data_IF_769833582405
#
_entry.id   IF_769833582405
#
_cell.length_a   1.000
_cell.length_b   1.000
_cell.length_c   1.000
_cell.angle_alpha   90.00
_cell.angle_beta   90.00
_cell.angle_gamma   90.00
#
_symmetry.space_group_name_H-M   'P 1'
#
loop_
_entity.id
_entity.type
_entity.pdbx_description
1 polymer ?
#
# COMPACT_ATOMS: atom_id res chain seq x y z
N UNK A 1 67.26 -49.07 22.48
CA UNK A 1 66.88 -47.65 22.93
C UNK A 1 66.75 -47.43 21.50
N UNK A 2 65.62 -47.28 21.02
CA UNK A 2 65.29 -47.02 20.56
C UNK A 2 63.38 -46.52 20.21
N UNK A 3 62.69 -45.83 21.01
CA UNK A 3 61.45 -45.52 21.17
C UNK A 3 60.88 -44.65 21.93
N UNK A 4 61.42 -43.30 21.44
CA UNK A 4 61.06 -41.94 22.28
C UNK A 4 60.56 -40.65 21.40
N UNK A 5 60.45 -41.09 20.03
CA UNK A 5 60.55 -39.73 18.89
C UNK A 5 59.69 -39.76 17.91
N UNK A 6 58.29 -40.68 17.65
CA UNK A 6 57.14 -40.50 16.94
C UNK A 6 55.72 -40.08 17.77
N UNK A 7 56.51 -39.42 19.09
CA UNK A 7 54.75 -39.00 19.87
C UNK A 7 54.72 -37.15 19.71
N UNK A 8 55.31 -36.63 18.88
CA UNK A 8 55.44 -35.45 19.15
C UNK A 8 55.03 -35.01 17.55
N UNK A 9 54.49 -35.84 16.48
CA UNK A 9 54.32 -35.06 14.93
C UNK A 9 52.88 -34.88 15.11
N UNK A 10 51.92 -35.81 15.84
CA UNK A 10 49.95 -35.80 15.93
C UNK A 10 49.78 -34.97 15.98
N UNK A 11 49.99 -34.17 17.35
CA UNK A 11 49.55 -32.53 17.96
C UNK A 11 49.47 -31.36 16.98
N UNK A 12 50.14 -31.35 15.19
CA UNK A 12 50.32 -30.30 14.67
C UNK A 12 49.58 -30.43 13.46
N UNK A 13 48.71 -31.17 13.30
CA UNK A 13 47.96 -31.08 12.13
C UNK A 13 46.98 -31.06 12.33
N UNK A 14 45.99 -30.68 13.45
CA UNK A 14 44.63 -30.95 13.80
C UNK A 14 43.97 -29.14 14.40
N UNK A 15 44.94 -28.31 13.90
CA UNK A 15 44.43 -26.95 14.86
C UNK A 15 44.07 -26.02 13.22
N UNK A 16 44.46 -26.67 12.32
CA UNK A 16 44.28 -25.66 10.98
C UNK A 16 42.56 -25.65 10.35
N UNK A 17 41.70 -26.11 11.05
CA UNK A 17 40.43 -26.18 10.31
C UNK A 17 39.63 -25.58 11.24
N UNK A 18 39.65 -24.49 11.53
CA UNK A 18 38.80 -23.82 12.34
C UNK A 18 38.79 -22.17 11.73
N UNK A 19 38.34 -22.49 10.29
CA UNK A 19 38.05 -21.11 9.42
C UNK A 19 36.76 -20.93 9.71
N UNK A 20 35.88 -20.44 11.12
CA UNK A 20 35.00 -19.67 11.48
C UNK A 20 34.30 -18.89 10.15
N UNK A 21 33.67 -19.73 9.11
CA UNK A 21 32.86 -18.72 8.49
C UNK A 21 31.67 -17.65 9.24
N UNK A 22 32.10 -16.91 9.46
CA UNK A 22 31.47 -15.72 10.31
C UNK A 22 30.84 -15.68 8.90
N UNK A 23 29.67 -16.31 8.95
CA UNK A 23 28.52 -15.52 7.54
C UNK A 23 28.21 -13.63 8.55
N UNK A 24 28.62 -12.98 7.99
CA UNK A 24 28.17 -11.45 7.85
C UNK A 24 26.52 -11.63 8.11
N UNK A 25 26.39 -11.87 9.40
CA UNK A 25 25.39 -11.35 9.18
C UNK A 25 25.07 -9.68 9.05
N UNK A 26 24.51 -9.88 7.27
CA UNK A 26 24.06 -8.64 6.72
C UNK A 26 22.77 -7.58 7.57
N UNK A 27 23.54 -6.83 8.84
CA UNK A 27 23.05 -6.11 9.92
C UNK A 27 22.28 -5.24 8.65
N UNK A 28 20.98 -5.23 8.59
CA UNK A 28 20.34 -4.50 8.34
C UNK A 28 20.93 -2.76 8.87
N UNK A 29 21.09 -2.03 8.61
CA UNK A 29 21.26 -0.86 9.28
C UNK A 29 19.96 -0.13 9.48
N UNK A 30 19.85 0.07 11.07
CA UNK A 30 18.26 1.03 11.64
C UNK A 30 17.69 1.57 10.14
N UNK A 31 16.77 0.94 10.05
CA UNK A 31 15.64 1.45 8.72
C UNK A 31 15.17 2.85 9.26
N UNK A 32 15.72 4.09 8.12
CA UNK A 32 15.37 5.27 8.33
C UNK A 32 14.20 5.83 7.05
N UNK A 33 13.88 6.48 6.96
CA UNK A 33 12.97 7.30 6.25
C UNK A 33 13.38 7.24 5.03
N UNK A 34 14.65 7.72 4.70
CA UNK A 34 15.60 8.43 3.82
C UNK A 34 15.55 6.53 2.74
N UNK A 35 15.73 5.54 3.69
CA UNK A 35 16.39 4.26 3.29
C UNK A 35 14.35 3.56 2.38
N UNK A 36 13.61 3.76 3.24
CA UNK A 36 12.70 3.54 3.00
C UNK A 36 11.69 3.84 1.53
N UNK A 37 12.49 5.45 1.77
CA UNK A 37 11.93 6.04 0.51
C UNK A 37 12.69 5.95 -0.93
N UNK A 38 13.84 5.77 -0.55
CA UNK A 38 14.92 4.89 -1.39
C UNK A 38 14.08 3.72 -1.94
N UNK A 39 13.72 2.72 -1.56
CA UNK A 39 13.23 1.31 -1.82
C UNK A 39 12.00 1.69 -2.56
N UNK A 40 11.12 2.21 -1.81
CA UNK A 40 10.01 2.75 -2.61
C UNK A 40 10.38 3.69 -4.27
N UNK A 41 11.19 4.56 -4.32
CA UNK A 41 12.03 4.66 -5.98
C UNK A 41 12.39 3.97 -6.42
N UNK A 42 13.00 2.60 -6.20
CA UNK A 42 13.46 1.30 -6.44
C UNK A 42 12.03 0.48 -6.77
N UNK A 43 11.36 0.69 -5.96
CA UNK A 43 10.09 -0.38 -5.71
C UNK A 43 9.20 0.12 -7.28
N UNK A 44 9.17 1.62 -7.69
CA UNK A 44 8.39 1.93 -8.40
C UNK A 44 8.44 2.37 -9.93
N UNK A 45 9.66 1.83 -10.10
CA UNK A 45 10.24 1.98 -11.72
C UNK A 45 9.48 0.51 -12.49
N UNK A 46 9.91 -0.46 -11.95
CA UNK A 46 8.99 -1.54 -12.14
C UNK A 46 7.52 -1.91 -11.83
N UNK A 47 6.79 -1.30 -11.57
CA UNK A 47 5.89 -1.01 -11.06
C UNK A 47 5.05 -0.45 -12.27
N UNK A 48 4.01 -1.46 -13.03
CA UNK A 48 3.13 -0.74 -13.95
C UNK A 48 1.37 -0.98 -13.75
N UNK A 49 1.38 -2.23 -13.10
CA UNK A 49 -0.67 -2.32 -12.61
C UNK A 49 0.03 -3.24 -11.41
N UNK A 50 -1.43 -3.72 -10.56
CA UNK A 50 -1.47 -3.99 -9.59
C UNK A 50 -3.42 -5.02 -9.70
N UNK A 51 -3.34 -6.38 -8.95
CA UNK A 51 -4.31 -6.57 -8.57
C UNK A 51 -4.94 -6.83 -7.37
N UNK A 52 -5.90 -6.55 -6.53
CA UNK A 52 -5.87 -7.12 -5.43
C UNK A 52 -7.15 -7.74 -4.93
N UNK A 53 -7.38 -8.10 -3.97
CA UNK A 53 -8.77 -8.21 -3.22
C UNK A 53 -8.89 -7.47 -1.96
N UNK A 54 -9.52 -6.50 -1.55
CA UNK A 54 -10.03 -5.30 -0.85
C UNK A 54 -10.82 -5.86 0.27
N UNK A 55 -10.47 -5.70 1.69
CA UNK A 55 -10.90 -5.77 2.89
C UNK A 55 -11.32 -3.86 3.03
N UNK A 56 -12.39 -3.06 3.40
CA UNK A 56 -12.48 -1.85 3.64
C UNK A 56 -13.00 -2.28 5.22
N UNK A 57 -12.64 -1.62 6.06
CA UNK A 57 -13.48 -1.47 7.84
C UNK A 57 -13.46 0.32 8.03
N UNK A 58 -14.55 0.59 8.39
CA UNK A 58 -15.13 1.93 8.86
C UNK A 58 -15.20 2.31 10.15
N UNK A 59 -14.34 2.29 11.12
CA UNK A 59 -15.26 2.62 12.52
C UNK A 59 -15.96 3.64 12.87
N UNK A 60 -16.50 4.08 13.58
CA UNK A 60 -17.34 5.17 13.94
C UNK A 60 -16.96 5.20 15.68
N UNK A 61 -15.86 6.43 15.57
CA UNK A 61 -15.39 6.10 17.53
C UNK A 61 -16.77 6.40 18.28
N UNK A 62 -17.95 7.52 17.89
CA UNK A 62 -18.47 7.61 19.12
C UNK A 62 -19.71 6.86 19.28
N UNK A 63 -20.13 6.06 18.49
CA UNK A 63 -20.83 5.37 18.45
C UNK A 63 -20.74 3.61 18.67
N UNK A 64 -19.67 3.64 18.64
CA UNK A 64 -18.33 2.34 18.33
C UNK A 64 -19.06 1.15 17.46
N UNK A 65 -19.08 1.83 16.89
CA UNK A 65 -19.93 1.03 15.24
C UNK A 65 -18.58 0.93 14.21
N UNK A 66 -18.79 -0.35 13.84
CA UNK A 66 -17.50 -1.15 12.76
C UNK A 66 -18.61 -2.01 11.84
N UNK A 67 -18.26 -1.28 10.42
CA UNK A 67 -18.79 -1.70 9.21
C UNK A 67 -17.74 -2.63 8.35
N UNK A 68 -17.69 -3.35 7.61
CA UNK A 68 -16.46 -3.86 7.06
C UNK A 68 -17.20 -4.88 5.79
N UNK A 69 -16.78 -4.16 4.24
CA UNK A 69 -16.96 -4.07 3.04
C UNK A 69 -15.96 -4.82 2.92
N UNK A 70 -16.30 -5.75 1.41
CA UNK A 70 -14.97 -6.16 0.61
C UNK A 70 -15.34 -5.95 -0.64
N UNK A 71 -13.97 -6.06 -1.61
CA UNK A 71 -14.11 -5.79 -2.53
C UNK A 71 -13.26 -6.38 -3.58
N UNK A 72 -12.87 -5.64 -4.69
CA UNK A 72 -11.71 -6.19 -5.39
C UNK A 72 -10.85 -4.81 -6.52
N UNK A 73 -9.66 -4.30 -6.29
CA UNK A 73 -9.22 -3.21 -6.96
C UNK A 73 -8.11 -3.84 -8.04
N UNK A 74 -8.29 -3.15 -9.18
CA UNK A 74 -7.08 -3.11 -10.15
C UNK A 74 -6.58 -1.64 -10.78
N UNK A 75 -5.22 -1.73 -10.79
CA UNK A 75 -4.54 0.00 -10.82
C UNK A 75 -3.70 -0.40 -12.15
N UNK A 76 -3.88 0.20 -12.88
CA UNK A 76 -2.54 0.23 -14.10
C UNK A 76 -2.32 1.96 -14.46
N UNK A 77 -1.14 2.51 -14.21
CA UNK A 77 -0.95 3.64 -14.53
C UNK A 77 -2.01 4.83 -13.51
N UNK A 78 -2.72 5.48 -14.20
CA UNK A 78 -3.84 6.52 -13.48
C UNK A 78 -4.94 6.30 -13.71
N UNK A 79 -5.21 4.34 -14.39
CA UNK A 79 -6.53 3.98 -13.89
C UNK A 79 -6.81 2.81 -12.99
N UNK A 80 -7.82 3.44 -12.33
CA UNK A 80 -8.69 2.49 -10.95
C UNK A 80 -9.40 2.17 -11.56
N UNK A 81 -9.95 1.05 -10.86
CA UNK A 81 -10.99 -0.06 -11.04
C UNK A 81 -10.98 -0.51 -9.49
N UNK A 82 -11.87 -0.09 -8.85
CA UNK A 82 -12.83 -0.63 -7.35
C UNK A 82 -13.79 -1.33 -7.20
N UNK A 83 -14.64 -2.27 -6.90
CA UNK A 83 -15.65 -2.85 -7.14
C UNK A 83 -15.51 -3.32 -5.65
N UNK A 84 -16.61 -3.19 -4.92
CA UNK A 84 -17.07 -3.50 -3.57
C UNK A 84 -18.40 -4.28 -3.85
N UNK A 85 -18.87 -5.14 -3.03
CA UNK A 85 -19.46 -6.31 -3.39
C UNK A 85 -20.43 -5.93 -2.17
N UNK A 86 -21.44 -6.33 -2.84
CA UNK A 86 -22.99 -6.26 -1.56
C UNK A 86 -22.68 -6.89 -0.10
N UNK A 87 -23.41 -6.21 0.39
CA UNK A 87 -24.66 -5.47 0.27
C UNK A 87 -24.68 -3.66 -0.19
N UNK A 88 -23.51 -3.34 0.22
CA UNK A 88 -23.28 -2.12 -0.27
C UNK A 88 -22.50 -1.80 -1.78
N UNK A 89 -22.97 -2.38 -2.53
CA UNK A 89 -22.67 -2.86 -4.04
C UNK A 89 -21.69 -1.45 -4.61
N UNK A 90 -20.84 -0.94 -5.18
CA UNK A 90 -20.58 0.42 -5.63
C UNK A 90 -19.43 0.25 -6.41
N UNK A 91 -18.98 0.61 -7.74
CA UNK A 91 -17.77 0.99 -8.90
C UNK A 91 -17.72 1.75 -8.50
N UNK A 92 -16.34 2.03 -8.56
CA UNK A 92 -15.48 3.32 -8.46
C UNK A 92 -14.56 3.31 -9.51
N UNK A 93 -14.82 3.70 -10.80
CA UNK A 93 -13.94 3.78 -11.81
C UNK A 93 -13.12 5.79 -11.85
N UNK A 94 -11.66 5.19 -12.13
CA UNK A 94 -10.92 6.11 -12.43
C UNK A 94 -10.29 5.68 -13.73
N UNK A 95 -10.73 6.93 -14.87
CA UNK A 95 -9.59 7.24 -16.30
C UNK A 95 -9.69 8.21 -16.59
N UNK A 96 -8.16 8.53 -16.57
CA UNK A 96 -7.86 10.08 -16.75
C UNK A 96 -8.37 10.90 -15.83
N UNK A 97 -8.66 11.73 -16.02
CA UNK A 97 -9.34 12.90 -15.24
C UNK A 97 -11.20 12.66 -15.16
N UNK A 98 -11.26 11.27 -15.14
CA UNK A 98 -12.76 11.50 -14.53
C UNK A 98 -12.89 10.24 -14.00
N UNK A 99 -13.56 10.67 -12.72
CA UNK A 99 -13.78 9.17 -11.70
C UNK A 99 -15.23 9.64 -11.70
N UNK A 100 -15.90 7.91 -11.92
CA UNK A 100 -17.12 7.06 -11.87
C UNK A 100 -17.25 6.82 -10.54
N UNK A 101 -18.78 6.98 -10.12
CA UNK A 101 -19.24 6.06 -8.75
C UNK A 101 -20.55 5.94 -9.10
N UNK A 102 -20.27 4.15 -9.70
CA UNK A 102 -21.93 3.63 -10.13
C UNK A 102 -22.35 3.14 -8.44
N UNK A 103 -23.30 3.19 -8.49
CA UNK A 103 -24.15 2.81 -7.43
C UNK A 103 -25.25 1.44 -7.97
N UNK A 104 -25.10 0.62 -7.87
CA UNK A 104 -26.17 -0.58 -8.71
C UNK A 104 -27.54 -0.47 -7.97
N UNK A 105 -27.87 -0.31 -6.84
CA UNK A 105 -28.91 -0.42 -5.61
C UNK A 105 -29.65 1.03 -6.49
N UNK A 106 -29.25 2.01 -6.54
CA UNK A 106 -29.76 3.23 -6.98
C UNK A 106 -30.07 3.42 -8.74
N UNK A 107 -29.30 2.26 -9.64
CA UNK A 107 -29.03 2.56 -10.62
C UNK A 107 -28.51 3.93 -11.50
N UNK A 108 -27.72 4.51 -10.67
CA UNK A 108 -26.85 5.62 -10.84
C UNK A 108 -25.57 5.31 -10.88
N UNK A 109 -25.12 6.65 -11.66
CA UNK A 109 -24.01 6.92 -11.67
C UNK A 109 -23.35 8.17 -11.71
N UNK A 110 -22.95 8.56 -10.59
CA UNK A 110 -21.94 9.98 -10.41
C UNK A 110 -21.08 10.04 -11.24
N UNK A 111 -20.70 11.38 -12.22
CA UNK A 111 -19.62 11.68 -12.74
C UNK A 111 -18.35 13.05 -12.36
N UNK A 112 -17.35 12.64 -11.17
CA UNK A 112 -16.76 14.00 -11.09
C UNK A 112 -15.60 14.22 -12.39
N UNK A 113 -14.91 15.05 -12.51
CA UNK A 113 -14.17 15.94 -13.33
C UNK A 113 -13.29 15.89 -12.32
N UNK A 114 -12.01 15.47 -12.40
CA UNK A 114 -10.67 15.53 -11.39
C UNK A 114 -9.94 16.66 -12.23
N UNK A 115 -9.89 17.33 -13.06
CA UNK A 115 -9.01 18.32 -13.42
C UNK A 115 -8.41 19.43 -12.69
N UNK A 116 -9.30 19.79 -11.70
CA UNK A 116 -8.68 20.90 -10.85
C UNK A 116 -8.17 20.20 -9.40
N UNK A 117 -8.89 18.88 -9.00
CA UNK A 117 -8.50 18.28 -7.49
C UNK A 117 -7.69 16.57 -8.00
N UNK A 118 -7.46 16.79 -9.45
CA UNK A 118 -6.66 15.47 -9.21
C UNK A 118 -5.58 15.14 -8.46
N UNK A 119 -4.70 16.10 -8.33
CA UNK A 119 -3.63 15.68 -6.72
C UNK A 119 -3.79 14.97 -5.58
N UNK A 120 -5.02 15.89 -4.97
CA UNK A 120 -6.01 15.42 -4.05
C UNK A 120 -6.44 14.27 -4.17
N UNK A 121 -6.97 13.70 -5.30
CA UNK A 121 -7.55 12.01 -5.20
C UNK A 121 -6.65 11.62 -5.41
N UNK A 122 -5.68 11.62 -6.13
CA UNK A 122 -4.50 10.61 -6.21
C UNK A 122 -3.98 10.62 -5.12
N UNK A 123 -3.46 11.44 -4.17
CA UNK A 123 -3.29 11.42 -2.73
C UNK A 123 -3.58 10.00 -2.29
N UNK A 124 -5.36 10.17 -2.45
CA UNK A 124 -5.75 8.58 -1.22
C UNK A 124 -6.54 7.65 -2.00
N UNK A 125 -6.73 7.53 -3.12
CA UNK A 125 -7.12 6.53 -4.17
C UNK A 125 -6.26 5.82 -4.71
N UNK A 126 -4.66 6.07 -4.86
CA UNK A 126 -3.50 5.71 -5.10
C UNK A 126 -2.37 5.86 -4.09
N UNK A 127 -2.68 5.83 -2.93
CA UNK A 127 -1.18 6.13 -2.25
C UNK A 127 -0.93 5.12 -2.25
N UNK A 128 0.75 4.91 -1.96
CA UNK A 128 1.83 4.05 -1.81
C UNK A 128 1.53 2.46 -2.70
N UNK A 129 0.09 3.06 -4.01
CA UNK A 129 0.36 1.70 -5.24
C UNK A 129 1.04 2.24 -6.15
N UNK A 130 2.42 1.69 -6.22
CA UNK A 130 3.45 1.80 -6.99
C UNK A 130 3.90 3.58 -6.90
N UNK A 131 3.26 4.35 -6.23
CA UNK A 131 3.74 5.96 -5.76
C UNK A 131 5.49 5.61 -5.73
N UNK A 132 6.41 6.80 -5.94
CA UNK A 132 7.60 7.00 -5.40
C UNK A 132 7.60 8.00 -4.19
N UNK A 133 9.00 7.49 -3.88
CA UNK A 133 9.17 7.91 -2.22
C UNK A 133 9.35 10.11 -2.82
N UNK A 134 9.79 10.29 -3.45
CA UNK A 134 10.05 11.55 -3.58
C UNK A 134 8.54 12.23 -3.88
N UNK A 135 7.60 11.88 -4.68
CA UNK A 135 6.18 12.15 -4.78
C UNK A 135 5.63 12.01 -3.03
N UNK A 136 5.80 11.09 -2.13
CA UNK A 136 5.48 10.84 -1.28
C UNK A 136 6.00 11.69 -0.06
N UNK A 137 7.09 12.46 -0.46
CA UNK A 137 7.71 13.55 0.03
C UNK A 137 7.06 14.86 0.35
N UNK A 138 6.17 15.05 -1.17
CA UNK A 138 5.84 16.27 -1.65
C UNK A 138 4.54 16.60 -0.94
N UNK A 139 3.45 15.51 -0.79
CA UNK A 139 2.62 16.02 -0.42
C UNK A 139 2.07 15.35 1.14
N UNK A 140 3.30 14.84 1.85
CA UNK A 140 3.03 14.54 3.20
C UNK A 140 4.09 14.76 4.03
N UNK A 141 4.36 15.07 5.05
CA UNK A 141 5.18 14.70 6.32
C UNK A 141 5.38 12.96 6.91
N UNK A 142 6.42 12.36 6.53
CA UNK A 142 6.55 11.14 6.72
C UNK A 142 7.09 11.06 8.41
N UNK A 143 6.63 9.82 8.74
CA UNK A 143 7.57 9.82 10.09
C UNK A 143 7.95 8.17 10.12
N UNK A 144 8.27 7.60 10.05
CA UNK A 144 8.47 5.81 10.66
C UNK A 144 8.23 5.68 11.83
N UNK A 145 8.01 4.78 11.71
CA UNK A 145 7.06 4.32 13.13
C UNK A 145 7.46 3.09 13.81
N UNK A 146 7.54 1.75 12.82
CA UNK A 146 8.70 0.79 13.02
C UNK A 146 8.28 -0.40 12.26
N UNK A 147 8.90 -1.27 12.23
CA UNK A 147 8.92 -2.62 11.32
C UNK A 147 8.33 -3.49 12.18
N UNK A 148 7.07 -3.75 12.05
CA UNK A 148 5.89 -4.55 13.06
C UNK A 148 6.14 -5.41 12.08
N UNK A 149 5.40 -6.88 12.70
CA UNK A 149 4.89 -8.02 11.96
C UNK A 149 3.35 -7.70 12.01
N UNK A 150 2.73 -8.03 10.32
CA UNK A 150 1.34 -8.13 10.32
C UNK A 150 1.53 -9.00 9.38
N UNK A 151 0.06 -10.22 9.52
CA UNK A 151 -0.14 -11.24 9.44
C UNK A 151 0.67 -12.05 8.72
N UNK A 152 1.54 -12.10 9.83
CA UNK A 152 2.97 -13.21 9.55
C UNK A 152 3.74 -12.78 8.71
N UNK A 153 3.84 -11.05 8.21
CA UNK A 153 4.80 -10.27 6.90
C UNK A 153 5.43 -9.41 8.04
N UNK A 154 6.79 -9.30 7.37
CA UNK A 154 7.51 -8.14 8.14
C UNK A 154 6.90 -7.18 7.18
N UNK A 155 6.92 -6.07 7.46
CA UNK A 155 6.36 -4.53 6.71
C UNK A 155 7.06 -3.32 8.09
N UNK A 156 6.92 -2.43 6.86
CA UNK A 156 7.49 -0.69 7.68
C UNK A 156 6.32 -0.25 7.61
N UNK A 157 6.00 0.46 8.75
CA UNK A 157 5.11 1.11 9.19
C UNK A 157 5.65 2.56 9.19
N UNK A 158 4.92 3.54 8.15
CA UNK A 158 5.12 5.32 8.19
C UNK A 158 3.13 5.32 8.67
N UNK A 159 3.73 6.71 9.52
CA UNK A 159 2.64 7.57 9.58
C UNK A 159 3.34 9.07 8.75
N UNK A 160 1.81 9.52 7.58
CA UNK A 160 2.29 9.95 6.64
C UNK A 160 0.85 11.26 6.98
N UNK A 161 1.38 12.76 7.74
CA UNK A 161 0.30 13.76 7.67
C UNK A 161 0.77 14.49 6.48
N UNK A 162 -0.65 14.96 6.40
CA UNK A 162 -1.57 15.74 5.11
C UNK A 162 -0.23 17.01 4.81
N UNK A 163 0.26 17.60 3.51
CA UNK A 163 1.06 19.12 3.91
C UNK A 163 -0.47 19.68 3.23
N UNK A 164 -1.06 19.50 2.34
CA UNK A 164 -1.92 20.64 2.67
C UNK A 164 -3.16 21.06 3.42
N UNK A 165 -3.31 22.27 3.73
CA UNK A 165 -4.91 22.75 5.10
C UNK A 165 -6.22 21.45 4.37
N UNK A 166 -6.06 21.64 3.12
CA UNK A 166 -7.16 20.76 2.36
C UNK A 166 -7.31 19.46 2.72
N UNK A 167 -6.38 18.83 2.32
CA UNK A 167 -6.01 17.54 2.88
C UNK A 167 -6.16 17.64 4.33
N UNK A 168 -5.70 18.28 5.01
CA UNK A 168 -5.99 17.79 6.49
C UNK A 168 -6.96 18.25 7.25
N UNK A 169 -7.73 18.94 6.48
CA UNK A 169 -9.73 19.31 6.84
C UNK A 169 -10.19 18.00 7.20
N UNK A 170 -10.04 17.20 5.69
CA UNK A 170 -10.57 15.66 6.04
C UNK A 170 -9.76 14.77 6.76
N UNK A 171 -8.41 14.23 6.62
CA UNK A 171 -7.52 13.19 6.78
C UNK A 171 -6.22 13.93 7.71
N UNK A 172 -6.77 13.82 9.17
CA UNK A 172 -5.68 14.63 9.70
C UNK A 172 -4.65 13.73 9.75
N UNK A 173 -3.74 11.89 9.54
CA UNK A 173 -3.22 11.58 9.24
C UNK A 173 -3.58 10.15 8.61
N UNK A 174 -2.58 9.16 8.25
CA UNK A 174 -2.69 8.05 7.19
C UNK A 174 -1.72 7.14 7.84
N UNK A 175 -1.68 6.17 8.49
CA UNK A 175 -0.92 4.75 8.69
C UNK A 175 -0.80 4.36 7.75
N UNK A 176 0.54 3.54 7.21
CA UNK A 176 0.79 2.77 5.78
C UNK A 176 1.55 1.58 5.93
N UNK A 177 1.48 0.53 6.05
CA UNK A 177 2.28 -0.97 6.37
C UNK A 177 2.06 -1.05 4.82
N UNK A 178 4.14 -1.11 4.57
CA UNK A 178 4.68 -1.44 3.33
C UNK A 178 4.80 -3.04 3.76
N UNK A 179 4.80 -4.37 2.96
CA UNK A 179 5.36 -4.86 3.17
C UNK A 179 6.68 -5.20 2.28
N UNK A 180 7.68 -5.88 3.49
CA UNK A 180 9.32 -5.14 3.36
C UNK A 180 9.87 -6.19 1.46
N UNK A 181 8.99 -7.42 1.86
CA UNK A 181 9.60 -8.11 0.20
C UNK A 181 9.10 -7.68 -1.07
N UNK A 182 7.82 -6.89 -0.75
CA UNK A 182 7.19 -6.53 -2.11
C UNK A 182 7.08 -4.68 -2.50
N UNK A 183 7.40 -4.34 -1.01
CA UNK A 183 7.35 -2.65 -1.12
C UNK A 183 6.03 -1.86 -1.89
N UNK A 184 4.86 -3.05 -1.59
CA UNK A 184 3.21 -2.39 -1.77
C UNK A 184 3.02 -2.84 -0.37
N UNK A 185 1.75 -1.52 -0.49
CA UNK A 185 0.64 -1.51 0.80
C UNK A 185 0.28 -2.94 1.28
N UNK A 186 0.01 -3.28 2.41
CA UNK A 186 -1.03 -4.62 3.02
C UNK A 186 -1.82 -4.33 3.74
N UNK A 187 -1.79 -2.70 4.45
CA UNK A 187 -3.04 -1.81 5.15
C UNK A 187 -2.40 -0.48 4.86
N UNK A 188 -3.87 0.27 5.08
CA UNK A 188 -3.84 1.66 4.97
C UNK A 188 -4.47 2.31 6.19
N UNK A 189 -4.50 2.63 6.96
CA UNK A 189 -5.75 2.92 7.73
C UNK A 189 -6.00 5.59 7.88
N UNK A 190 -6.52 5.75 7.27
CA UNK A 190 -6.89 7.29 7.40
C UNK A 190 -7.56 7.20 8.56
N UNK A 191 -7.45 8.79 9.31
CA UNK A 191 -7.83 9.28 10.33
C UNK A 191 -8.57 10.42 9.97
N UNK A 192 -9.75 10.28 10.19
CA UNK A 192 -10.79 11.67 10.21
C UNK A 192 -10.71 12.84 11.18
N UNK A 193 -10.65 14.01 10.46
CA UNK A 193 -10.36 14.98 10.46
C UNK A 193 -11.77 15.46 11.85
N UNK A 194 -11.31 15.66 13.02
CA UNK A 194 -12.08 16.04 14.50
C UNK A 194 -13.21 15.18 14.43
N UNK A 195 -13.33 13.90 13.79
CA UNK A 195 -14.49 12.97 14.67
C UNK A 195 -13.64 11.97 15.22
N UNK A 196 -12.53 12.04 15.03
CA UNK A 196 -11.67 10.76 15.60
C UNK A 196 -12.30 9.04 15.05
N UNK A 197 -13.00 9.29 13.88
CA UNK A 197 -13.17 8.07 12.86
C UNK A 197 -12.12 7.86 12.04
N UNK A 198 -12.28 6.43 11.59
CA UNK A 198 -11.15 5.89 10.57
C UNK A 198 -11.28 5.01 9.80
N UNK A 199 -11.10 4.98 8.75
CA UNK A 199 -11.23 3.68 8.04
C UNK A 199 -10.18 2.75 7.62
N UNK A 200 -9.97 1.79 7.84
CA UNK A 200 -8.38 0.63 7.57
C UNK A 200 -9.11 0.00 6.00
N UNK A 201 -8.06 -0.28 5.23
CA UNK A 201 -8.15 -0.41 3.81
C UNK A 201 -6.95 -2.09 3.96
N UNK A 202 -7.34 -2.94 3.79
CA UNK A 202 -6.39 -4.30 4.11
C UNK A 202 -6.16 -4.76 2.92
N UNK A 203 -5.02 -5.35 2.25
CA UNK A 203 -4.63 -5.53 0.42
C UNK A 203 -4.60 -7.46 0.43
N UNK A 204 -5.29 -7.93 0.03
CA UNK A 204 -4.97 -9.62 -0.21
C UNK A 204 -4.81 -10.22 -1.42
N UNK A 205 -4.28 -10.92 -1.77
CA UNK A 205 -3.83 -11.66 -3.06
C UNK A 205 -3.61 -10.89 -4.34
N UNK A 206 -2.02 -9.90 -3.22
CA UNK A 206 -1.94 -8.85 -4.18
C UNK A 206 -0.81 -9.54 -5.46
N UNK A 207 -1.21 -9.23 -6.83
CA UNK A 207 -0.76 -9.66 -7.98
C UNK A 207 0.55 -8.66 -8.59
N UNK A 208 1.38 -8.31 -8.42
CA UNK A 208 2.48 -7.01 -9.03
C UNK A 208 2.10 -7.63 -10.76
N UNK A 209 1.94 -6.48 -11.71
CA UNK A 209 2.02 -6.40 -12.69
C UNK A 209 1.37 -7.22 -13.16
N UNK A 210 -0.32 -7.39 -13.04
CA UNK A 210 -0.49 -8.41 -14.09
C UNK A 210 -1.41 -8.07 -15.35
N UNK A 211 -1.76 -8.57 -16.43
CA UNK A 211 -1.75 -8.07 -17.60
C UNK A 211 -3.03 -7.76 -17.59
N UNK A 212 -3.31 -6.28 -17.49
CA UNK A 212 -4.73 -5.63 -17.49
C UNK A 212 -5.03 -4.82 -18.80
N UNK A 213 -5.99 -5.34 -19.64
CA UNK A 213 -6.50 -4.93 -20.72
C UNK A 213 -7.25 -3.52 -20.57
N UNK A 214 -7.20 -2.50 -21.73
CA UNK A 214 -7.94 -1.49 -21.85
C UNK A 214 -9.65 -1.64 -21.37
N UNK A 215 -10.23 -2.77 -21.36
CA UNK A 215 -11.38 -3.07 -21.37
C UNK A 215 -11.89 -2.48 -19.70
N UNK A 216 -11.01 -3.06 -18.96
CA UNK A 216 -11.41 -3.22 -17.34
C UNK A 216 -11.30 -1.54 -16.79
N UNK A 217 -11.10 -0.48 -17.66
CA UNK A 217 -11.12 0.62 -17.40
C UNK A 217 -11.77 1.52 -18.11
N UNK A 218 -12.94 0.71 -19.15
CA UNK A 218 -13.86 1.45 -19.84
C UNK A 218 -14.92 1.64 -19.23
N UNK A 219 -15.77 3.20 -19.05
CA UNK A 219 -17.20 3.17 -18.18
C UNK A 219 -18.28 2.42 -19.02
N UNK A 220 -18.75 1.59 -18.40
CA UNK A 220 -20.01 0.41 -19.27
C UNK A 220 -20.72 0.47 -18.19
N UNK A 221 -22.07 1.10 -18.40
CA UNK A 221 -23.22 1.06 -17.04
C UNK A 221 -24.41 -0.15 -17.76
N UNK A 222 -24.81 -0.64 -16.64
CA UNK A 222 -26.19 -1.48 -17.66
C UNK A 222 -27.36 -0.42 -18.37
N UNK A 223 -28.24 -0.74 -19.16
CA UNK A 223 -29.14 0.25 -19.72
C UNK A 223 -30.02 0.47 -18.63
N UNK A 224 -30.27 2.20 -18.79
CA UNK A 224 -31.53 2.79 -17.91
C UNK A 224 -30.41 3.35 -16.71
N UNK A 225 -29.32 3.17 -16.37
CA UNK A 225 -28.38 4.02 -15.30
C UNK A 225 -28.63 5.20 -15.26
N UNK A 226 -29.58 6.01 -14.65
CA UNK A 226 -29.09 7.37 -14.34
C UNK A 226 -27.75 8.35 -14.52
N UNK A 227 -26.84 9.54 -15.10
CA UNK A 227 -25.92 9.78 -15.42
C UNK A 227 -26.37 11.41 -14.34
N UNK A 228 -25.16 11.56 -13.63
CA UNK A 228 -25.34 12.95 -12.41
C UNK A 228 -24.36 12.99 -12.36
N UNK A 229 -24.13 14.44 -12.66
CA UNK A 229 -22.94 15.22 -12.38
C UNK A 229 -23.18 16.43 -10.97
N UNK A 230 -22.29 16.12 -9.66
CA UNK A 230 -22.54 16.30 -9.01
C UNK A 230 -22.18 17.76 -8.87
N UNK A 231 -23.16 18.96 -8.25
CA UNK A 231 -22.24 20.13 -8.41
C UNK A 231 -20.83 19.81 -7.22
N UNK A 232 -20.02 20.39 -7.43
CA UNK A 232 -18.82 20.43 -6.80
C UNK A 232 -19.24 21.74 -5.82
#
# INVERSE_FOLDING_TARGET
>A
MKRATWLLILCAVLCAWIVRGTAAAQGHGPTTVDGVLHQLDRSSKDFHSLSADVERTKVTVVVNDKSTEDGTLLVRGDKMLLEMKPPNARTILRTGDNLYVYTPGLSRVEEYNLAQHRMLVDQYLLLGLGENGKDLQKSYLITLLGEPMLDDRKTIELELTPRSDEARNQISKIQIWFDESSWLPVQQQFNETGSGDYFVIRYSKVVRNPDLGDAHFKPHWPKGTEKVKPQG
#
